data_IF_946991194010
#
_entry.id   IF_946991194010
#
_cell.length_a   1.000
_cell.length_b   1.000
_cell.length_c   1.000
_cell.angle_alpha   90.00
_cell.angle_beta   90.00
_cell.angle_gamma   90.00
#
_symmetry.space_group_name_H-M   'P 1'
#
loop_
_entity.id
_entity.type
_entity.pdbx_description
1 polymer ?
#
# COMPACT_ATOMS: atom_id res chain seq x y z
N UNK A 1 22.18 7.74 2.51
CA UNK A 1 22.43 8.50 3.51
C UNK A 1 23.21 7.40 4.10
N UNK A 2 23.00 5.99 4.21
CA UNK A 2 24.10 4.87 5.24
C UNK A 2 25.14 5.28 5.09
N UNK A 3 26.02 5.34 3.67
CA UNK A 3 27.23 5.50 3.30
C UNK A 3 27.41 6.77 4.24
N UNK A 4 26.98 8.09 3.88
CA UNK A 4 27.92 9.28 4.29
C UNK A 4 27.25 8.97 6.03
N UNK A 5 26.64 8.57 6.91
CA UNK A 5 26.81 8.22 8.27
C UNK A 5 28.24 7.10 8.34
N UNK A 6 28.36 6.44 7.77
CA UNK A 6 29.73 5.27 8.23
C UNK A 6 30.82 6.51 7.60
N UNK A 7 30.70 7.21 6.45
CA UNK A 7 32.25 7.66 6.06
C UNK A 7 32.43 8.91 7.03
N UNK A 8 31.30 9.35 7.43
CA UNK A 8 31.41 10.59 8.66
C UNK A 8 31.95 9.90 10.43
N UNK A 9 31.23 8.89 10.86
CA UNK A 9 31.48 8.41 12.36
C UNK A 9 32.00 7.50 12.04
N UNK A 10 33.66 7.47 12.45
CA UNK A 10 34.44 5.96 12.68
C UNK A 10 34.11 5.17 13.80
N UNK A 11 33.67 5.75 14.69
CA UNK A 11 33.16 4.69 16.14
C UNK A 11 31.73 4.91 16.60
N UNK A 12 31.06 4.07 15.53
CA UNK A 12 29.99 3.82 15.32
C UNK A 12 29.31 2.84 15.87
N UNK A 13 28.62 2.70 16.35
CA UNK A 13 27.41 1.11 16.46
C UNK A 13 26.03 1.26 15.80
N UNK A 14 25.77 0.47 14.90
CA UNK A 14 24.50 0.85 14.07
C UNK A 14 23.60 -0.68 14.61
N UNK A 15 22.31 -0.13 14.77
CA UNK A 15 21.11 -1.54 15.29
C UNK A 15 20.45 -0.84 14.32
N UNK A 16 19.58 -1.80 13.50
CA UNK A 16 18.65 -2.04 12.37
C UNK A 16 16.96 -2.56 12.94
N UNK A 17 16.31 -1.87 12.85
CA UNK A 17 15.12 -2.57 13.53
C UNK A 17 13.89 -2.43 11.99
N UNK A 18 13.92 -4.03 11.80
CA UNK A 18 12.43 -3.87 10.56
C UNK A 18 11.26 -4.69 10.83
N UNK A 19 10.42 -4.54 10.41
CA UNK A 19 9.72 -5.73 9.75
C UNK A 19 9.62 -6.87 8.83
N UNK A 20 10.46 -5.86 7.98
CA UNK A 20 10.33 -6.11 6.36
C UNK A 20 11.57 -6.48 5.92
N UNK A 21 12.66 -7.71 6.29
CA UNK A 21 14.13 -7.72 6.39
C UNK A 21 14.89 -8.05 4.57
N UNK A 22 15.40 -7.71 4.08
CA UNK A 22 15.74 -7.27 2.89
C UNK A 22 16.63 -8.72 2.47
N UNK A 23 16.35 -9.71 1.76
CA UNK A 23 17.36 -11.47 1.37
C UNK A 23 17.57 -10.87 -0.06
N UNK A 24 18.37 -11.87 -0.27
CA UNK A 24 19.28 -11.84 -1.40
C UNK A 24 17.89 -11.72 -2.45
N UNK A 25 17.00 -12.63 -2.42
CA UNK A 25 15.42 -12.89 -3.56
C UNK A 25 14.86 -11.63 -3.50
N UNK A 26 15.02 -10.63 -2.55
CA UNK A 26 14.63 -9.35 -2.62
C UNK A 26 15.66 -8.13 -2.30
N UNK A 27 16.27 -7.92 -2.87
CA UNK A 27 17.72 -7.02 -2.66
C UNK A 27 16.96 -5.97 -2.57
N UNK A 28 17.87 -4.64 -1.61
CA UNK A 28 17.38 -3.85 -2.46
C UNK A 28 17.88 -3.21 -3.84
N UNK A 29 17.99 -2.27 -4.45
CA UNK A 29 18.32 -1.45 -5.95
C UNK A 29 19.88 -1.69 -5.99
N UNK A 30 20.19 -1.51 -5.15
CA UNK A 30 21.61 -1.42 -4.60
C UNK A 30 22.25 -2.98 -5.21
N UNK A 31 21.71 -4.24 -4.73
CA UNK A 31 21.90 -5.26 -4.50
C UNK A 31 22.27 -5.44 -3.11
N UNK A 32 22.10 -4.84 -1.93
CA UNK A 32 22.27 -5.27 -0.43
C UNK A 32 21.03 -5.60 0.02
N UNK A 33 21.22 -6.86 0.91
CA UNK A 33 20.70 -6.63 1.80
C UNK A 33 20.54 -5.94 3.46
N UNK A 34 19.66 -6.72 4.24
CA UNK A 34 19.67 -5.82 5.29
C UNK A 34 21.26 -6.65 6.31
N UNK A 35 21.32 -7.65 5.90
CA UNK A 35 22.47 -7.80 6.38
C UNK A 35 24.03 -7.23 6.16
N UNK A 36 23.71 -6.66 5.01
CA UNK A 36 25.12 -6.25 4.30
C UNK A 36 25.09 -4.83 5.02
N UNK A 37 24.06 -4.21 5.08
CA UNK A 37 23.83 -3.03 6.23
C UNK A 37 24.31 -3.57 7.22
N UNK A 38 23.14 -4.05 8.20
CA UNK A 38 23.69 -3.95 9.94
C UNK A 38 23.78 -5.32 10.22
N UNK A 39 24.62 -6.41 9.40
CA UNK A 39 25.24 -7.32 9.67
C UNK A 39 24.48 -8.75 10.38
N UNK A 40 24.75 -9.35 11.53
CA UNK A 40 23.78 -10.75 11.67
C UNK A 40 22.59 -10.21 12.50
N UNK A 41 21.66 -11.28 12.10
CA UNK A 41 20.32 -10.93 12.70
C UNK A 41 20.94 -10.84 14.32
N UNK A 42 20.16 -10.57 15.37
CA UNK A 42 20.65 -10.39 17.12
C UNK A 42 19.31 -10.80 17.24
N UNK A 43 18.01 -11.36 16.88
CA UNK A 43 16.74 -11.44 17.88
C UNK A 43 15.45 -10.90 16.32
N UNK A 44 15.06 -11.99 16.69
CA UNK A 44 13.46 -12.16 15.60
C UNK A 44 12.30 -12.23 16.44
N UNK A 45 11.18 -11.52 16.21
CA UNK A 45 10.02 -11.88 16.57
C UNK A 45 8.66 -11.48 15.39
N UNK A 46 8.60 -12.72 15.40
CA UNK A 46 7.52 -12.77 13.99
C UNK A 46 6.01 -12.15 14.19
N UNK A 47 5.44 -12.20 13.22
CA UNK A 47 3.77 -11.83 12.64
C UNK A 47 3.27 -13.14 13.51
N UNK A 48 3.61 -14.20 13.28
CA UNK A 48 3.40 -15.06 14.07
C UNK A 48 3.29 -15.41 15.26
N UNK A 49 4.57 -15.07 16.08
CA UNK A 49 5.04 -14.90 17.28
C UNK A 49 3.58 -14.30 18.31
N UNK A 50 3.88 -12.80 17.62
CA UNK A 50 2.71 -11.64 17.85
C UNK A 50 1.33 -11.73 17.84
N UNK A 51 0.87 -12.30 17.03
CA UNK A 51 -0.62 -13.31 16.78
C UNK A 51 -0.32 -14.48 17.79
N UNK A 52 -0.09 -15.36 17.71
CA UNK A 52 -0.21 -16.33 19.04
C UNK A 52 0.11 -15.85 20.88
N UNK A 53 0.49 -14.56 20.67
CA UNK A 53 0.60 -14.07 22.02
C UNK A 53 -0.26 -12.83 22.55
N UNK A 54 -1.71 -13.10 21.19
CA UNK A 54 -2.21 -11.82 21.58
C UNK A 54 -1.83 -10.56 21.47
N UNK A 55 -0.55 -10.28 20.96
CA UNK A 55 -0.11 -8.59 20.58
C UNK A 55 -0.67 -7.83 19.41
N UNK A 56 -1.04 -8.89 18.59
CA UNK A 56 -1.44 -8.42 17.17
C UNK A 56 -2.93 -9.13 16.98
N UNK A 57 -3.46 -8.51 16.40
CA UNK A 57 -5.00 -9.52 15.68
C UNK A 57 -4.28 -9.73 14.31
N UNK A 58 -5.40 -11.00 14.17
CA UNK A 58 -4.95 -12.04 12.97
C UNK A 58 -5.69 -11.14 12.04
N UNK A 59 -5.47 -11.81 10.75
CA UNK A 59 -6.39 -11.07 9.42
C UNK A 59 -7.63 -12.05 8.52
N UNK A 60 -8.83 -11.60 8.42
CA UNK A 60 -9.74 -11.49 7.45
C UNK A 60 -9.03 -11.81 6.37
N UNK A 61 -9.12 -12.23 5.68
CA UNK A 61 -9.29 -11.66 3.92
C UNK A 61 -9.70 -12.48 2.93
N UNK A 62 -11.03 -11.57 2.33
CA UNK A 62 -11.96 -11.60 1.32
C UNK A 62 -11.55 -11.31 0.30
N UNK A 63 -11.31 -12.30 -0.93
CA UNK A 63 -10.85 -12.11 -2.61
C UNK A 63 -12.59 -11.43 -3.59
N UNK A 64 -13.00 -10.58 -3.35
CA UNK A 64 -14.37 -10.16 -4.11
C UNK A 64 -13.93 -10.00 -6.07
N UNK A 65 -14.16 -11.00 -6.67
CA UNK A 65 -14.11 -11.00 -7.94
C UNK A 65 -14.96 -10.32 -8.80
N UNK A 66 -14.92 -8.89 -9.74
CA UNK A 66 -15.50 -8.21 -10.23
C UNK A 66 -15.69 -8.46 -11.55
N UNK A 67 -14.95 -9.82 -12.49
CA UNK A 67 -15.05 -10.17 -13.14
C UNK A 67 -15.87 -11.41 -13.61
N UNK A 68 -16.98 -11.58 -14.22
CA UNK A 68 -16.99 -13.16 -14.33
C UNK A 68 -16.80 -13.82 -15.55
N UNK A 69 -15.85 -14.75 -15.59
CA UNK A 69 -15.22 -15.69 -15.73
C UNK A 69 -14.36 -14.92 -17.32
N UNK A 70 -13.29 -16.28 -17.30
CA UNK A 70 -12.34 -16.73 -18.54
C UNK A 70 -11.57 -15.62 -19.47
N UNK A 71 -11.99 -14.06 -19.43
CA UNK A 71 -10.84 -13.47 -20.19
C UNK A 71 -9.78 -12.97 -19.46
N UNK A 72 -9.83 -13.07 -18.27
CA UNK A 72 -8.48 -13.14 -17.48
C UNK A 72 -8.10 -13.81 -16.78
N UNK A 73 -7.80 -15.27 -17.51
CA UNK A 73 -6.85 -16.03 -16.57
C UNK A 73 -5.42 -15.47 -16.42
N UNK A 74 -5.21 -14.95 -14.69
CA UNK A 74 -3.96 -14.36 -14.29
C UNK A 74 -2.81 -15.27 -14.13
N UNK A 75 -2.60 -16.53 -14.61
CA UNK A 75 -1.71 -17.84 -15.04
C UNK A 75 -1.20 -17.45 -15.91
N UNK A 76 -1.47 -16.83 -17.55
CA UNK A 76 -0.37 -16.65 -18.41
C UNK A 76 0.50 -15.08 -18.28
N UNK A 77 1.42 -15.39 -17.60
CA UNK A 77 2.21 -14.43 -17.28
C UNK A 77 2.93 -13.97 -18.58
N UNK A 78 2.84 -14.64 -19.87
CA UNK A 78 2.88 -14.16 -20.90
C UNK A 78 1.97 -13.02 -21.70
N UNK A 79 2.46 -11.74 -21.43
CA UNK A 79 2.24 -10.87 -23.11
C UNK A 79 0.77 -10.60 -23.29
N UNK A 80 0.12 -10.43 -22.16
CA UNK A 80 -1.59 -9.29 -22.22
C UNK A 80 -1.08 -7.80 -22.30
N UNK A 81 -0.76 -7.87 -23.32
CA UNK A 81 0.01 -5.97 -23.55
C UNK A 81 -1.10 -5.03 -22.25
N UNK A 82 0.16 -4.56 -21.57
CA UNK A 82 -0.13 -3.67 -20.65
C UNK A 82 -0.96 -2.45 -21.34
N UNK A 83 -1.58 -2.25 -22.21
CA UNK A 83 -2.10 -1.20 -23.08
C UNK A 83 -3.28 -1.26 -22.66
N UNK A 84 -4.45 -2.48 -22.00
CA UNK A 84 -6.09 -2.29 -21.81
C UNK A 84 -6.34 -2.45 -20.42
N UNK A 85 -5.27 -2.62 -19.58
CA UNK A 85 -5.42 -2.68 -18.58
C UNK A 85 -6.61 -1.65 -17.49
N UNK A 86 -5.90 -0.95 -17.14
CA UNK A 86 -6.34 0.63 -16.24
C UNK A 86 -7.49 1.02 -16.65
N UNK A 87 -7.81 1.01 -17.87
CA UNK A 87 -9.27 1.17 -18.89
C UNK A 87 -10.33 0.11 -18.40
N UNK A 88 -10.22 -1.07 -18.56
CA UNK A 88 -10.77 -2.08 -17.94
C UNK A 88 -11.12 -2.29 -16.24
N UNK A 89 -9.75 -1.70 -15.49
CA UNK A 89 -10.13 -1.74 -14.36
C UNK A 89 -11.33 -0.28 -13.77
N UNK A 90 -10.41 0.44 -14.66
CA UNK A 90 -11.61 1.75 -14.18
C UNK A 90 -12.51 2.02 -15.16
N UNK A 91 -13.36 1.32 -16.11
CA UNK A 91 -14.42 1.38 -16.49
C UNK A 91 -15.75 1.67 -14.93
N UNK A 92 -16.10 2.60 -15.48
CA UNK A 92 -17.08 3.86 -14.94
C UNK A 92 -17.97 2.63 -14.21
N UNK A 93 -18.38 1.48 -14.74
CA UNK A 93 -19.42 0.29 -14.12
C UNK A 93 -18.60 -0.51 -13.22
N UNK A 94 -17.52 -0.52 -13.28
CA UNK A 94 -16.56 -1.33 -12.05
C UNK A 94 -16.45 -0.30 -10.84
N UNK A 95 -15.93 0.68 -11.17
CA UNK A 95 -15.84 1.67 -10.24
C UNK A 95 -17.04 1.56 -9.58
N UNK A 96 -18.18 1.84 -10.01
CA UNK A 96 -19.45 2.29 -9.46
C UNK A 96 -19.37 1.18 -8.65
N UNK A 97 -19.91 -0.32 -8.96
CA UNK A 97 -19.80 -1.45 -8.69
C UNK A 97 -19.12 -1.42 -7.27
N UNK A 98 -17.62 -1.47 -7.29
CA UNK A 98 -16.80 -1.61 -5.83
C UNK A 98 -17.33 -0.14 -5.61
N UNK A 99 -17.47 0.88 -5.45
CA UNK A 99 -18.05 2.23 -4.33
C UNK A 99 -19.22 1.66 -4.10
N UNK A 100 -20.42 1.17 -4.65
CA UNK A 100 -21.26 0.69 -3.64
C UNK A 100 -21.24 -0.41 -3.17
N UNK A 101 -20.37 -1.60 -3.23
CA UNK A 101 -20.41 -2.61 -2.03
C UNK A 101 -19.74 -2.34 -1.19
N UNK A 102 -18.69 -0.97 -0.87
CA UNK A 102 -18.09 -0.25 -0.11
C UNK A 102 -19.00 0.43 1.00
N UNK A 103 -19.55 1.01 0.06
CA UNK A 103 -20.84 1.74 0.96
C UNK A 103 -21.84 0.71 1.97
N UNK A 104 -22.38 -0.09 1.10
CA UNK A 104 -23.59 -1.19 1.78
C UNK A 104 -22.31 -1.99 2.63
N UNK A 105 -21.25 -2.20 2.68
CA UNK A 105 -20.84 -3.40 3.69
C UNK A 105 -20.11 -2.09 4.58
N UNK A 106 -19.79 -0.95 4.60
CA UNK A 106 -19.34 -0.36 5.64
C UNK A 106 -19.23 -0.67 6.85
N UNK A 107 -20.64 -0.59 7.39
CA UNK A 107 -21.10 -0.79 8.42
C UNK A 107 -21.01 -1.79 9.32
N UNK A 108 -20.92 -3.01 8.22
CA UNK A 108 -20.47 -4.26 8.69
C UNK A 108 -19.53 -4.40 9.35
N UNK A 109 -18.28 -4.34 8.29
CA UNK A 109 -17.15 -4.47 8.71
C UNK A 109 -16.12 -3.40 9.52
N UNK A 110 -16.85 -2.23 9.98
CA UNK A 110 -16.68 -1.10 10.39
C UNK A 110 -17.00 -1.12 12.09
N UNK A 111 -18.09 -1.86 12.72
CA UNK A 111 -18.72 -2.29 13.58
C UNK A 111 -19.65 -1.46 14.04
N UNK A 112 -20.66 -1.12 12.84
CA UNK A 112 -21.55 0.05 12.56
C UNK A 112 -20.60 1.48 13.20
N UNK A 113 -19.82 1.53 12.25
CA UNK A 113 -18.65 2.75 12.02
C UNK A 113 -18.42 3.66 13.50
N UNK A 114 -18.12 2.35 14.21
CA UNK A 114 -17.28 2.62 15.54
C UNK A 114 -15.61 2.55 15.02
N UNK A 115 -15.23 1.92 13.94
CA UNK A 115 -14.19 2.31 13.68
C UNK A 115 -13.87 2.66 12.02
N UNK A 116 -12.80 3.22 11.47
CA UNK A 116 -12.83 3.66 10.29
C UNK A 116 -12.09 2.80 8.93
N UNK A 117 -12.07 3.13 7.71
CA UNK A 117 -11.72 2.26 6.86
C UNK A 117 -10.43 2.87 6.02
N UNK A 118 -9.44 1.82 5.60
CA UNK A 118 -8.38 2.85 4.62
C UNK A 118 -9.00 2.59 3.03
N UNK A 119 -9.04 2.62 2.04
CA UNK A 119 -9.01 2.28 0.79
C UNK A 119 -7.86 2.74 -0.22
N UNK A 120 -7.03 1.90 -0.74
CA UNK A 120 -5.46 1.68 -1.82
C UNK A 120 -6.38 1.90 -2.92
N UNK A 121 -5.88 2.31 -4.08
CA UNK A 121 -5.54 2.76 -5.29
C UNK A 121 -4.50 2.61 -5.53
N UNK A 122 -4.50 2.09 -7.55
CA UNK A 122 -2.97 1.91 -8.18
C UNK A 122 -3.05 3.36 -8.35
N UNK A 123 -3.30 4.17 -8.70
CA UNK A 123 -3.17 5.44 -9.67
C UNK A 123 -3.83 6.64 -8.61
N UNK A 124 -3.44 7.87 -9.02
CA UNK A 124 -4.01 9.37 -8.65
C UNK A 124 -5.32 9.31 -9.46
N UNK A 125 -5.14 9.01 -10.99
CA UNK A 125 -6.52 9.06 -11.49
C UNK A 125 -7.55 7.93 -10.73
N UNK A 126 -7.13 7.12 -10.35
CA UNK A 126 -8.19 5.82 -9.61
C UNK A 126 -8.36 6.30 -8.53
N UNK A 127 -8.08 7.37 -7.82
CA UNK A 127 -8.28 8.11 -6.40
C UNK A 127 -9.43 8.85 -6.89
N UNK A 128 -9.15 10.00 -7.94
CA UNK A 128 -10.13 10.86 -8.35
C UNK A 128 -11.16 10.24 -8.64
N UNK A 129 -11.24 9.22 -9.43
CA UNK A 129 -12.32 8.78 -9.96
C UNK A 129 -13.25 8.32 -9.22
N UNK A 130 -12.64 7.39 -7.98
CA UNK A 130 -13.14 6.52 -6.68
C UNK A 130 -13.95 7.77 -5.79
N UNK A 131 -13.23 8.76 -5.63
CA UNK A 131 -13.45 9.78 -4.98
C UNK A 131 -14.89 10.78 -5.34
N UNK A 132 -14.27 10.92 -6.66
CA UNK A 132 -16.28 11.41 -7.21
C UNK A 132 -17.52 11.01 -7.23
N UNK A 133 -17.09 9.27 -7.58
CA UNK A 133 -18.16 8.39 -7.52
C UNK A 133 -18.42 7.65 -6.02
N UNK A 134 -18.10 8.03 -5.01
CA UNK A 134 -17.95 8.71 -3.25
C UNK A 134 -18.61 9.50 -3.28
N UNK A 135 -18.59 10.69 -3.94
CA UNK A 135 -19.41 12.20 -3.90
C UNK A 135 -20.10 11.94 -4.33
N UNK A 136 -20.96 11.47 -5.18
CA UNK A 136 -21.69 11.06 -6.39
C UNK A 136 -22.91 10.92 -5.64
N UNK A 137 -22.55 9.57 -4.59
CA UNK A 137 -23.36 7.97 -4.43
C UNK A 137 -23.92 8.52 -3.30
N UNK A 138 -23.03 9.21 -2.20
CA UNK A 138 -23.48 9.57 -1.01
C UNK A 138 -24.26 10.83 -0.72
N UNK A 139 -24.66 11.33 -1.85
CA UNK A 139 -25.70 12.89 -1.70
C UNK A 139 -27.00 11.95 -1.74
N UNK A 140 -27.12 10.12 -1.74
CA UNK A 140 -28.49 9.60 -2.11
C UNK A 140 -28.67 9.03 -0.65
N UNK A 141 -27.42 8.94 0.27
CA UNK A 141 -27.49 8.41 1.13
C UNK A 141 -28.63 8.82 2.60
N UNK A 142 -29.34 8.12 3.21
CA UNK A 142 -29.73 8.87 4.56
C UNK A 142 -28.87 9.50 5.55
N UNK A 143 -27.67 8.56 5.52
CA UNK A 143 -26.58 8.72 6.52
C UNK A 143 -25.28 8.50 5.39
N UNK A 144 -24.57 9.66 5.06
CA UNK A 144 -23.35 9.95 4.06
C UNK A 144 -22.19 8.86 5.00
N UNK A 145 -21.32 8.97 4.49
CA UNK A 145 -19.85 8.68 4.99
C UNK A 145 -19.09 9.93 4.46
N UNK A 146 -18.26 9.78 5.29
CA UNK A 146 -16.83 10.57 5.35
C UNK A 146 -15.96 10.32 4.57
N UNK A 147 -15.36 11.03 3.62
CA UNK A 147 -14.73 10.26 2.21
C UNK A 147 -13.25 11.07 2.60
N UNK A 148 -12.54 11.00 2.60
CA UNK A 148 -11.31 12.19 2.53
C UNK A 148 -9.81 11.26 1.30
N UNK A 149 -9.52 12.11 0.39
CA UNK A 149 -8.30 11.43 0.22
C UNK A 149 -6.87 12.27 0.19
N UNK A 150 -5.63 11.31 0.29
CA UNK A 150 -4.59 11.94 0.31
C UNK A 150 -3.62 11.40 -0.86
N UNK A 151 -2.58 11.98 -1.88
CA UNK A 151 -2.13 11.55 -2.69
C UNK A 151 -1.12 12.66 -2.70
N UNK A 152 0.26 12.43 -3.38
CA UNK A 152 1.62 13.01 -3.74
C UNK A 152 1.57 13.04 -5.13
N UNK A 153 2.05 13.71 -5.79
CA UNK A 153 2.68 13.75 -7.33
C UNK A 153 3.80 13.07 -7.78
N UNK A 154 4.68 12.56 -7.17
CA UNK A 154 5.50 11.62 -6.88
C UNK A 154 4.98 10.14 -6.42
N UNK A 155 4.69 9.54 -7.63
CA UNK A 155 5.22 7.93 -6.72
C UNK A 155 6.24 7.72 -5.64
N UNK A 156 6.27 7.35 -4.31
CA UNK A 156 7.35 7.22 -3.91
C UNK A 156 8.55 7.02 -4.78
N UNK A 157 9.32 8.24 -4.91
CA UNK A 157 10.58 7.74 -5.34
C UNK A 157 11.16 6.48 -4.42
N UNK A 158 11.71 5.59 -5.30
CA UNK A 158 12.55 4.26 -4.76
C UNK A 158 13.77 5.68 -5.07
N UNK A 159 13.79 5.94 -3.50
CA UNK A 159 14.59 7.09 -3.42
C UNK A 159 16.04 6.67 -3.46
N UNK A 160 16.75 7.05 -4.62
CA UNK A 160 18.32 6.21 -4.53
C UNK A 160 19.04 7.23 -3.40
N UNK A 161 19.20 6.42 -2.51
CA UNK A 161 19.99 6.80 -1.26
C UNK A 161 21.35 8.16 -1.07
N UNK A 162 20.83 9.26 -1.93
CA UNK A 162 21.27 10.48 -2.42
C UNK A 162 20.62 11.65 -2.64
N UNK A 163 19.55 12.10 -2.80
CA UNK A 163 18.47 12.83 -3.41
C UNK A 163 17.44 13.23 -2.38
N UNK A 164 17.84 13.77 -1.19
CA UNK A 164 16.64 14.74 -0.51
C UNK A 164 16.35 15.60 -0.80
N UNK A 165 15.15 16.17 -1.63
CA UNK A 165 14.81 17.39 -1.92
C UNK A 165 14.66 18.43 -0.78
N UNK A 166 15.78 19.38 -0.72
CA UNK A 166 15.22 20.17 0.58
C UNK A 166 13.77 20.89 0.32
N UNK A 167 13.22 20.56 0.93
CA UNK A 167 11.50 21.90 1.12
C UNK A 167 11.54 22.42 2.24
N UNK A 168 12.85 23.58 2.46
CA UNK A 168 13.10 24.05 3.38
C UNK A 168 11.95 25.15 3.28
N UNK A 169 10.54 25.60 3.45
CA UNK A 169 10.04 27.22 3.17
C UNK A 169 10.95 28.14 3.52
N UNK A 170 11.49 29.22 2.64
CA UNK A 170 11.29 30.56 3.09
C UNK A 170 10.26 31.41 2.83
N UNK A 171 10.65 31.39 4.15
CA UNK A 171 9.89 32.94 5.10
C UNK A 171 10.87 34.07 4.02
#
# INVERSE_FOLDING_TARGET
MHRLVKQHFKNAQYFGFTGTPRFPENSSQDGRTTADIFGRCLHTYLIRDAIHDGNLLGFSVDYINTFKNKALKAEDNSMVEAIDTEEVWLADKRVELVTRHIINNHDKYTRNRQYSSIFTVQSIHALIKYYETFKRLNKKLEQPLTVAGIFTFKPNEDDRDGEVPYHSREN
#
